data_IF_126891655322
#
_entry.id   IF_126891655322
#
_cell.length_a   1.000
_cell.length_b   1.000
_cell.length_c   1.000
_cell.angle_alpha   90.00
_cell.angle_beta   90.00
_cell.angle_gamma   90.00
#
_symmetry.space_group_name_H-M   'P 1'
#
loop_
_entity.id
_entity.type
_entity.pdbx_description
1 polymer ?
#
# COMPACT_ATOMS: atom_id res chain seq x y z
N UNK A 1 -13.78 -48.11 51.89
CA UNK A 1 -14.79 -47.82 50.88
C UNK A 1 -14.61 -45.97 50.23
N UNK A 2 -13.55 -45.56 50.90
CA UNK A 2 -13.38 -43.71 50.77
C UNK A 2 -12.27 -43.36 49.71
N UNK A 3 -11.68 -44.61 49.33
CA UNK A 3 -9.85 -43.93 48.67
C UNK A 3 -10.80 -44.39 46.80
N UNK A 4 -11.41 -44.58 46.30
CA UNK A 4 -11.67 -45.05 45.22
C UNK A 4 -12.67 -43.34 44.61
N UNK A 5 -13.06 -42.70 45.38
CA UNK A 5 -13.96 -41.45 44.68
C UNK A 5 -13.06 -40.65 44.62
N UNK A 6 -11.69 -40.25 44.59
CA UNK A 6 -10.78 -39.12 45.05
C UNK A 6 -9.76 -39.30 43.37
N UNK A 7 -10.14 -40.03 43.29
CA UNK A 7 -9.32 -41.06 41.81
C UNK A 7 -10.52 -40.63 40.17
N UNK A 8 -11.33 -41.14 40.60
CA UNK A 8 -12.57 -40.26 39.33
C UNK A 8 -12.60 -38.96 39.14
N UNK A 9 -12.40 -38.02 40.19
CA UNK A 9 -12.37 -36.58 39.86
C UNK A 9 -11.09 -35.86 39.40
N UNK A 10 -9.40 -36.08 39.80
CA UNK A 10 -8.40 -35.77 39.50
C UNK A 10 -8.57 -36.26 37.57
N UNK A 11 -8.89 -37.84 37.20
CA UNK A 11 -8.80 -38.14 36.32
C UNK A 11 -9.98 -37.27 34.97
N UNK A 12 -11.10 -36.45 35.22
CA UNK A 12 -11.85 -35.93 34.68
C UNK A 12 -11.29 -34.18 34.52
N UNK A 13 -10.57 -33.76 35.76
CA UNK A 13 -10.02 -32.57 35.36
C UNK A 13 -8.80 -32.40 34.63
N UNK A 14 -8.23 -33.32 33.75
CA UNK A 14 -7.21 -33.41 33.45
C UNK A 14 -7.50 -34.12 31.76
N UNK A 15 -8.60 -34.08 31.76
CA UNK A 15 -9.46 -34.22 29.85
C UNK A 15 -9.93 -33.01 29.41
N UNK A 16 -9.76 -32.12 30.18
CA UNK A 16 -10.46 -30.85 30.14
C UNK A 16 -9.64 -29.81 29.22
N UNK A 17 -8.23 -30.23 29.39
CA UNK A 17 -7.59 -29.84 28.87
C UNK A 17 -7.87 -29.89 27.02
N UNK A 18 -9.17 -29.86 26.31
CA UNK A 18 -9.35 -29.29 24.84
C UNK A 18 -8.50 -28.36 25.22
N UNK A 19 -7.94 -28.49 23.81
CA UNK A 19 -6.66 -27.42 23.35
C UNK A 19 -7.72 -26.16 23.11
N UNK A 20 -8.20 -25.15 23.96
CA UNK A 20 -8.81 -24.43 23.93
C UNK A 20 -8.03 -23.23 22.41
N UNK A 21 -8.37 -23.47 21.27
CA UNK A 21 -7.77 -22.79 20.01
C UNK A 21 -7.62 -21.77 20.34
N UNK A 22 -6.55 -20.69 20.58
CA UNK A 22 -6.29 -19.56 21.08
C UNK A 22 -7.27 -18.63 20.47
N UNK A 23 -8.06 -18.28 21.81
CA UNK A 23 -9.23 -17.61 21.15
C UNK A 23 -9.13 -16.23 20.40
N UNK A 24 -8.59 -15.89 19.68
CA UNK A 24 -8.12 -14.63 18.73
C UNK A 24 -9.63 -13.33 18.89
N UNK A 25 -9.15 -12.65 18.98
CA UNK A 25 -10.20 -11.80 19.53
C UNK A 25 -9.93 -10.05 18.89
N UNK A 26 -10.66 -9.15 18.56
CA UNK A 26 -10.45 -8.37 17.92
C UNK A 26 -11.10 -7.10 18.63
N UNK A 27 -10.86 -6.07 19.41
CA UNK A 27 -11.63 -5.07 19.90
C UNK A 27 -11.25 -3.47 19.35
N UNK A 28 -12.24 -2.80 20.06
CA UNK A 28 -11.74 -1.01 20.05
C UNK A 28 -11.07 -0.68 21.39
N UNK A 29 -10.19 -0.26 21.54
CA UNK A 29 -9.40 0.16 23.01
C UNK A 29 -8.99 1.84 22.31
N UNK A 30 -8.98 2.80 23.42
CA UNK A 30 -8.48 4.21 22.77
C UNK A 30 -8.99 4.69 21.05
N UNK A 31 -9.81 4.11 20.84
CA UNK A 31 -10.34 4.79 19.36
C UNK A 31 -9.06 4.08 18.31
N UNK A 32 -8.46 2.80 18.79
CA UNK A 32 -7.89 1.99 17.93
C UNK A 32 -7.98 0.24 17.56
N UNK A 33 -8.14 -0.39 16.72
CA UNK A 33 -8.19 -1.86 16.87
C UNK A 33 -6.85 -2.51 17.63
N UNK A 34 -7.19 -3.05 18.43
CA UNK A 34 -6.30 -3.79 19.49
C UNK A 34 -6.92 -5.19 19.31
N UNK A 35 -5.92 -6.22 19.15
CA UNK A 35 -6.01 -7.66 19.40
C UNK A 35 -5.81 -7.86 21.12
N UNK A 36 -5.93 -9.77 20.98
CA UNK A 36 -6.09 -10.03 22.50
C UNK A 36 -5.22 -9.63 23.89
N UNK A 37 -3.75 -8.99 23.59
CA UNK A 37 -2.97 -8.56 24.23
C UNK A 37 -2.98 -7.21 24.77
N UNK A 38 -4.11 -6.60 23.99
CA UNK A 38 -4.13 -4.78 24.15
C UNK A 38 -3.71 -4.40 23.04
N UNK A 39 -2.69 -4.91 22.20
CA UNK A 39 -1.07 -4.44 20.90
C UNK A 39 -2.30 -3.34 19.76
N UNK A 40 -2.23 -2.47 19.87
CA UNK A 40 -2.88 -1.96 18.51
C UNK A 40 -2.28 -2.51 17.23
N UNK A 41 -3.51 -2.76 16.76
CA UNK A 41 -3.24 -3.56 14.96
C UNK A 41 -3.16 -2.21 14.15
N UNK A 42 -2.00 -2.15 13.32
CA UNK A 42 -2.44 -0.91 12.64
C UNK A 42 -2.77 -1.56 11.16
N UNK A 43 -3.70 -0.79 10.67
CA UNK A 43 -4.76 -2.27 9.03
C UNK A 43 -3.68 -0.93 7.83
N UNK A 44 -2.88 -1.26 7.71
CA UNK A 44 -2.30 -1.29 6.49
C UNK A 44 -2.84 -2.17 4.86
N UNK A 45 -3.74 -1.48 5.23
CA UNK A 45 -4.92 -2.14 3.81
C UNK A 45 -4.96 -2.05 2.94
N UNK A 46 -5.56 -2.97 1.95
CA UNK A 46 -5.62 -2.52 0.29
C UNK A 46 -6.79 -3.43 -0.10
N UNK A 47 -8.04 -3.01 -0.53
CA UNK A 47 -8.68 -3.32 -1.21
C UNK A 47 -8.25 -4.45 -2.58
N UNK A 48 -8.71 -5.78 -2.39
CA UNK A 48 -8.57 -7.02 -3.66
C UNK A 48 -9.79 -7.16 -3.81
N UNK A 49 -10.41 -7.13 -4.86
CA UNK A 49 -11.64 -6.94 -5.61
C UNK A 49 -11.75 -8.28 -6.66
N UNK A 50 -13.05 -8.65 -6.77
CA UNK A 50 -13.26 -9.69 -7.99
C UNK A 50 -14.70 -10.58 -7.60
N UNK A 51 -14.35 -10.82 -5.83
CA UNK A 51 -15.45 -11.88 -5.28
C UNK A 51 -16.88 -11.22 -5.23
N UNK A 52 -17.17 -9.83 -5.82
CA UNK A 52 -18.01 -8.89 -5.61
C UNK A 52 -18.48 -9.16 -6.94
N UNK A 53 -17.79 -9.53 -8.28
CA UNK A 53 -18.31 -9.71 -9.49
C UNK A 53 -18.60 -10.65 -9.76
N UNK A 54 -19.58 -10.52 -11.23
CA UNK A 54 -19.20 -12.13 -12.58
C UNK A 54 -18.67 -12.96 -12.27
N UNK A 55 -17.26 -12.61 -11.60
CA UNK A 55 -16.35 -13.47 -11.93
C UNK A 55 -16.13 -14.01 -10.56
N UNK A 56 -16.88 -13.91 -9.54
CA UNK A 56 -16.73 -14.40 -8.55
C UNK A 56 -15.45 -15.04 -7.59
N UNK A 57 -14.22 -14.44 -8.32
CA UNK A 57 -13.16 -14.50 -7.63
C UNK A 57 -12.22 -13.45 -7.58
N UNK A 58 -11.20 -12.91 -7.14
CA UNK A 58 -10.17 -11.87 -6.65
C UNK A 58 -9.59 -11.70 -8.11
N UNK A 59 -9.50 -10.70 -8.84
CA UNK A 59 -9.19 -10.75 -10.28
C UNK A 59 -7.94 -10.80 -10.24
N UNK A 60 -7.13 -10.91 -11.49
CA UNK A 60 -6.24 -11.37 -11.93
C UNK A 60 -5.38 -12.43 -11.88
N UNK A 61 -6.07 -13.55 -11.42
CA UNK A 61 -5.57 -15.51 -11.82
C UNK A 61 -5.54 -15.77 -13.26
N UNK A 62 -6.31 -14.46 -14.05
CA UNK A 62 -5.97 -15.00 -15.55
C UNK A 62 -4.33 -14.42 -15.97
N UNK A 63 -3.84 -13.72 -15.60
CA UNK A 63 -2.63 -13.28 -15.40
C UNK A 63 -1.51 -13.61 -14.40
N UNK A 64 -1.93 -13.88 -12.80
CA UNK A 64 -0.93 -14.29 -12.32
C UNK A 64 -1.35 -15.56 -11.41
N UNK A 65 -0.21 -16.27 -10.22
CA UNK A 65 -0.53 -17.05 -9.70
C UNK A 65 -1.21 -16.33 -8.24
N UNK A 66 -1.84 -16.77 -7.44
CA UNK A 66 -2.75 -15.69 -6.51
C UNK A 66 -2.13 -15.63 -4.75
N UNK A 67 -1.23 -16.57 -5.08
CA UNK A 67 -0.43 -16.48 -3.97
C UNK A 67 1.10 -15.80 -3.81
N UNK A 68 1.47 -15.79 -5.12
CA UNK A 68 2.52 -14.32 -5.65
C UNK A 68 1.75 -13.22 -5.47
N UNK A 69 0.94 -13.05 -6.06
CA UNK A 69 0.29 -11.70 -5.62
C UNK A 69 -0.12 -11.24 -4.08
N UNK A 70 -0.49 -12.65 -3.49
CA UNK A 70 -0.44 -12.26 -1.97
C UNK A 70 0.96 -12.36 -1.32
N UNK A 71 2.07 -12.99 -1.56
CA UNK A 71 3.07 -12.59 -1.39
C UNK A 71 3.70 -11.16 -1.66
N UNK A 72 3.49 -10.92 -2.26
CA UNK A 72 4.04 -9.56 -2.97
C UNK A 72 3.47 -8.07 -2.22
N UNK A 73 1.83 -8.29 -1.92
CA UNK A 73 1.19 -7.30 -0.64
C UNK A 73 1.95 -7.27 0.25
N UNK A 74 2.15 -8.79 0.58
CA UNK A 74 2.55 -8.75 2.04
C UNK A 74 4.48 -8.01 1.79
N UNK A 75 5.53 -8.45 1.00
CA UNK A 75 6.38 -7.96 0.61
C UNK A 75 6.36 -6.29 0.75
N UNK A 76 5.39 -5.60 -0.23
CA UNK A 76 5.40 -4.33 0.03
C UNK A 76 4.84 -3.37 1.43
N UNK A 77 4.63 -4.28 2.20
CA UNK A 77 4.68 -3.81 3.89
C UNK A 77 2.69 -3.94 3.80
N UNK A 78 2.02 -3.97 2.98
CA UNK A 78 0.71 -4.24 3.57
C UNK A 78 0.56 -5.07 4.64
N UNK A 79 -0.55 -5.21 5.79
CA UNK A 79 -0.50 -5.56 6.88
C UNK A 79 -2.35 -6.62 7.08
N UNK A 80 -2.95 -5.90 6.18
CA UNK A 80 -4.42 -6.09 5.70
C UNK A 80 -4.94 -6.02 4.46
N UNK A 81 -5.78 -7.06 4.37
CA UNK A 81 -6.59 -6.46 2.96
C UNK A 81 -8.34 -6.61 3.53
N UNK A 82 -9.15 -5.39 2.72
CA UNK A 82 -10.50 -5.50 2.50
C UNK A 82 -10.75 -6.44 1.31
N UNK A 83 -11.88 -7.80 1.38
CA UNK A 83 -12.31 -8.60 0.56
C UNK A 83 -13.82 -8.50 0.53
N UNK A 84 -14.17 -7.48 -0.85
CA UNK A 84 -15.60 -7.69 -1.23
C UNK A 84 -15.72 -8.69 -1.68
N UNK A 85 -17.19 -9.22 -1.12
CA UNK A 85 -17.97 -10.21 -1.92
C UNK A 85 -18.93 -9.95 -2.36
N UNK A 86 -20.04 -10.72 -2.78
CA UNK A 86 -21.40 -10.93 -2.90
C UNK A 86 -22.43 -12.42 -2.98
N UNK A 87 -23.42 -12.33 -2.78
CA UNK A 87 -23.85 -13.30 -2.20
C UNK A 87 -23.90 -14.49 -3.17
N UNK A 88 -23.80 -14.59 -4.33
CA UNK A 88 -23.83 -15.56 -5.60
C UNK A 88 -22.58 -16.14 -4.65
N UNK A 89 -21.38 -15.54 -4.82
CA UNK A 89 -20.21 -16.31 -4.14
C UNK A 89 -19.98 -17.08 -2.68
N UNK A 90 -21.33 -16.71 -2.07
CA UNK A 90 -21.39 -17.31 -1.05
C UNK A 90 -22.13 -18.97 -1.09
N UNK A 91 -22.37 -19.23 -2.28
CA UNK A 91 -22.92 -20.74 -2.58
C UNK A 91 -22.19 -21.54 -3.11
N UNK A 92 -22.23 -22.69 -2.62
CA UNK A 92 -21.50 -24.28 -2.45
C UNK A 92 -21.52 -24.32 -4.21
N UNK A 93 -22.64 -23.97 -5.38
CA UNK A 93 -22.84 -24.29 -6.75
C UNK A 93 -22.01 -23.23 -7.36
N UNK A 94 -21.63 -22.07 -6.71
CA UNK A 94 -21.34 -20.63 -7.78
C UNK A 94 -19.79 -21.21 -8.04
N UNK A 95 -19.22 -21.02 -9.57
CA UNK A 95 -18.42 -21.79 -10.34
C UNK A 95 -17.49 -20.22 -10.34
N UNK A 96 -16.26 -20.47 -10.43
CA UNK A 96 -15.34 -18.95 -10.52
C UNK A 96 -15.03 -18.92 -12.22
N UNK A 97 -14.64 -17.72 -12.79
CA UNK A 97 -14.72 -17.23 -14.09
C UNK A 97 -12.81 -16.42 -14.15
N UNK A 98 -12.73 -16.80 -15.14
CA UNK A 98 -11.52 -15.98 -15.67
C UNK A 98 -10.48 -16.57 -14.51
N UNK A 99 -9.67 -17.95 -14.42
CA UNK A 99 -8.68 -18.46 -13.79
C UNK A 99 -7.90 -19.00 -15.06
N UNK A 100 -6.68 -18.74 -14.91
CA UNK A 100 -5.54 -19.46 -15.81
C UNK A 100 -4.83 -20.42 -14.59
N UNK A 101 -5.93 -21.91 -15.04
CA UNK A 101 -5.65 -23.03 -13.91
C UNK A 101 -3.55 -23.39 -14.59
N UNK A 102 -3.19 -23.03 -15.86
CA UNK A 102 -1.89 -23.44 -15.81
C UNK A 102 -1.24 -22.66 -14.83
N UNK A 103 -1.40 -21.59 -14.29
CA UNK A 103 -0.73 -20.74 -12.97
C UNK A 103 -1.67 -21.02 -11.73
N UNK A 104 -2.97 -21.18 -11.83
CA UNK A 104 -2.96 -21.67 -10.64
C UNK A 104 -3.91 -22.96 -10.56
N UNK A 105 -3.35 -23.96 -10.59
CA UNK A 105 -3.36 -25.30 -10.66
C UNK A 105 -4.40 -26.30 -9.22
N UNK A 106 -3.91 -25.39 -8.31
CA UNK A 106 -4.51 -26.01 -7.32
C UNK A 106 -6.00 -25.16 -6.60
N UNK A 107 -6.53 -24.12 -7.77
CA UNK A 107 -7.95 -23.78 -7.66
C UNK A 107 -8.78 -24.74 -8.74
N UNK A 108 -7.99 -25.49 -9.63
CA UNK A 108 -9.08 -26.16 -10.43
C UNK A 108 -10.13 -26.88 -10.33
N UNK A 109 -11.43 -26.88 -10.74
CA UNK A 109 -12.34 -27.61 -10.13
C UNK A 109 -13.07 -27.23 -8.85
N UNK A 110 -12.44 -26.16 -8.14
CA UNK A 110 -12.99 -25.39 -7.08
C UNK A 110 -14.25 -24.37 -7.19
N UNK A 111 -15.02 -24.27 -6.53
CA UNK A 111 -15.86 -23.30 -6.33
C UNK A 111 -15.61 -22.08 -5.98
N UNK A 112 -15.97 -21.10 -6.42
CA UNK A 112 -15.98 -19.71 -5.19
C UNK A 112 -15.91 -19.75 -4.06
N UNK A 113 -16.78 -20.02 -3.24
CA UNK A 113 -16.60 -20.46 -2.11
C UNK A 113 -15.59 -21.17 -1.12
N UNK A 114 -14.91 -22.25 -1.98
CA UNK A 114 -14.25 -23.23 -1.99
C UNK A 114 -12.84 -22.15 -1.95
N UNK A 115 -12.26 -21.16 -2.82
CA UNK A 115 -11.76 -20.47 -3.66
C UNK A 115 -11.06 -19.23 -2.63
N UNK A 116 -12.48 -18.28 -2.03
CA UNK A 116 -12.58 -17.95 -1.51
C UNK A 116 -11.84 -18.05 0.17
N UNK A 117 -12.13 -19.61 0.93
CA UNK A 117 -11.38 -20.15 1.99
C UNK A 117 -10.37 -19.90 2.02
N UNK A 118 -9.88 -20.59 0.76
CA UNK A 118 -8.39 -20.48 0.48
C UNK A 118 -7.91 -19.24 0.31
N UNK A 119 -8.07 -18.31 -0.13
CA UNK A 119 -7.76 -16.84 -0.79
C UNK A 119 -7.41 -16.51 0.95
N UNK A 120 -8.84 -16.11 2.49
CA UNK A 120 -8.66 -16.27 3.53
C UNK A 120 -7.42 -16.95 4.27
N UNK A 121 -7.13 -18.26 3.94
CA UNK A 121 -6.33 -18.97 5.11
C UNK A 121 -5.07 -18.53 4.49
N UNK A 122 -5.06 -18.13 3.33
CA UNK A 122 -3.44 -17.59 2.79
C UNK A 122 -2.84 -16.18 3.34
N UNK A 123 -3.93 -15.28 3.82
CA UNK A 123 -3.92 -14.24 3.57
C UNK A 123 -3.58 -14.36 5.46
N UNK A 124 -4.41 -14.81 6.17
CA UNK A 124 -4.23 -15.58 7.41
C UNK A 124 -2.44 -16.48 7.79
N UNK A 125 -2.47 -17.23 6.80
CA UNK A 125 -1.03 -18.05 7.11
C UNK A 125 0.10 -17.20 7.22
N UNK A 126 0.19 -15.65 6.25
CA UNK A 126 0.77 -15.15 6.27
C UNK A 126 0.89 -13.72 7.32
N UNK A 127 -0.44 -13.85 8.53
CA UNK A 127 -0.36 -12.93 9.43
C UNK A 127 -0.67 -11.33 8.84
N UNK A 128 -1.65 -11.43 7.44
CA UNK A 128 -2.36 -10.34 7.21
C UNK A 128 -3.89 -10.57 7.76
N UNK A 129 -4.28 -8.73 8.13
CA UNK A 129 -5.29 -8.80 8.63
C UNK A 129 -6.74 -9.16 7.18
N UNK A 130 -7.89 -9.93 7.46
CA UNK A 130 -8.51 -9.78 6.29
C UNK A 130 -10.01 -8.84 6.96
N UNK A 131 -10.89 -8.30 6.18
CA UNK A 131 -11.79 -7.51 6.77
C UNK A 131 -12.67 -7.52 5.75
N UNK A 132 -13.85 -8.66 5.97
CA UNK A 132 -14.54 -9.16 5.00
C UNK A 132 -15.50 -7.82 4.50
N UNK A 133 -16.08 -7.82 3.30
CA UNK A 133 -16.62 -7.09 2.53
C UNK A 133 -18.22 -7.34 1.94
N UNK A 134 -19.31 -6.74 2.41
CA UNK A 134 -20.65 -7.22 1.39
C UNK A 134 -21.06 -6.02 1.02
N UNK A 135 -20.54 -6.55 -0.55
CA UNK A 135 -20.14 -5.38 -1.79
C UNK A 135 -21.00 -5.03 -2.54
N UNK A 136 -22.10 -5.99 -3.28
CA UNK A 136 -23.29 -5.62 -3.74
C UNK A 136 -23.98 -7.14 -3.60
N UNK A 137 -25.33 -6.96 -3.69
CA UNK A 137 -26.02 -7.42 -3.42
C UNK A 137 -26.37 -8.69 -4.52
N UNK A 138 -25.71 -8.78 -5.73
CA UNK A 138 -26.64 -9.38 -6.91
C UNK A 138 -25.22 -9.67 -7.89
N UNK A 139 -23.65 -9.37 -7.47
CA UNK A 139 -22.40 -9.29 -8.02
C UNK A 139 -22.35 -8.79 -9.36
N UNK A 140 -22.91 -7.46 -9.73
CA UNK A 140 -22.86 -6.88 -10.84
C UNK A 140 -22.87 -5.10 -10.35
N UNK A 141 -23.83 -4.61 -9.09
CA UNK A 141 -23.70 -3.67 -9.13
C UNK A 141 -24.05 -2.72 -7.68
N UNK A 142 -23.51 -1.61 -6.93
CA UNK A 142 -23.58 -1.63 -5.84
C UNK A 142 -25.21 -0.68 -5.43
N UNK A 143 -25.85 -1.48 -4.88
CA UNK A 143 -26.95 -0.85 -4.61
C UNK A 143 -27.18 0.45 -3.65
N UNK A 144 -28.21 1.04 -3.68
CA UNK A 144 -28.10 1.95 -2.54
C UNK A 144 -28.44 1.97 -1.35
N UNK A 145 -29.63 0.84 -1.15
CA UNK A 145 -29.56 -0.20 0.11
C UNK A 145 -29.20 -1.40 0.19
N UNK A 146 -29.01 -1.85 1.59
CA UNK A 146 -28.70 -3.14 1.80
C UNK A 146 -29.47 -4.46 1.09
N UNK A 147 -30.94 -3.62 0.66
CA UNK A 147 -31.53 -4.87 -0.31
C UNK A 147 -32.46 -4.20 -1.45
N UNK A 148 -32.86 -5.03 -2.26
CA UNK A 148 -33.66 -4.48 -3.43
C UNK A 148 -34.73 -5.55 -4.01
N UNK A 149 -35.60 -5.03 -4.99
CA UNK A 149 -36.79 -5.68 -4.77
C UNK A 149 -36.30 -7.13 -5.15
N UNK A 150 -35.18 -8.22 -5.55
CA UNK A 150 -34.68 -9.33 -5.64
C UNK A 150 -34.24 -10.20 -4.70
N UNK A 151 -33.47 -8.45 -4.11
CA UNK A 151 -32.32 -9.23 -2.64
C UNK A 151 -33.12 -8.50 -1.20
N UNK A 152 -33.91 -9.42 -0.56
CA UNK A 152 -34.40 -8.64 0.95
C UNK A 152 -33.30 -8.30 2.01
N UNK A 153 -33.76 -7.90 2.99
CA UNK A 153 -33.05 -7.88 4.31
C UNK A 153 -32.58 -8.85 4.89
N UNK A 154 -33.58 -9.42 5.07
CA UNK A 154 -33.29 -10.90 5.87
C UNK A 154 -32.78 -12.13 4.93
N UNK A 155 -32.18 -12.07 3.61
CA UNK A 155 -31.05 -12.65 2.90
C UNK A 155 -29.72 -11.63 3.08
N UNK A 156 -30.10 -10.66 3.10
CA UNK A 156 -28.79 -9.48 3.54
C UNK A 156 -27.85 -10.38 5.16
N UNK A 157 -28.87 -10.14 6.04
CA UNK A 157 -28.81 -10.82 8.16
C UNK A 157 -27.97 -12.00 7.59
N UNK A 158 -28.97 -12.92 6.75
CA UNK A 158 -28.14 -14.42 6.44
C UNK A 158 -27.05 -14.90 6.27
N UNK A 159 -26.65 -13.70 4.98
CA UNK A 159 -25.10 -13.54 4.48
C UNK A 159 -24.42 -13.23 5.61
N UNK A 160 -24.63 -12.08 6.20
CA UNK A 160 -23.61 -11.46 7.51
C UNK A 160 -23.79 -12.66 8.95
N UNK A 161 -24.47 -13.42 8.74
CA UNK A 161 -24.32 -14.11 10.05
C UNK A 161 -23.44 -15.48 8.99
N UNK A 162 -23.76 -15.96 8.16
CA UNK A 162 -23.09 -17.13 7.01
C UNK A 162 -21.55 -16.73 7.59
N UNK A 163 -21.37 -16.14 6.37
CA UNK A 163 -19.62 -15.37 6.64
C UNK A 163 -18.94 -15.27 7.53
N UNK A 164 -19.93 -14.46 8.89
CA UNK A 164 -19.80 -14.15 10.25
C UNK A 164 -19.45 -15.73 11.08
N UNK A 165 -20.17 -16.61 10.92
CA UNK A 165 -19.89 -17.87 11.15
C UNK A 165 -19.31 -18.60 10.72
N UNK A 166 -18.59 -18.84 9.45
CA UNK A 166 -17.64 -19.48 8.69
C UNK A 166 -16.71 -19.07 9.65
N UNK A 167 -15.65 -17.37 9.18
CA UNK A 167 -14.46 -17.60 9.31
C UNK A 167 -14.22 -16.75 11.00
N UNK A 168 -15.27 -16.98 11.64
CA UNK A 168 -15.02 -16.56 13.04
C UNK A 168 -13.91 -17.33 13.76
N UNK A 169 -13.31 -18.09 13.05
CA UNK A 169 -12.52 -19.33 14.07
C UNK A 169 -10.84 -19.06 13.30
N UNK A 170 -11.01 -18.20 12.09
CA UNK A 170 -9.95 -17.70 11.34
C UNK A 170 -9.31 -16.65 12.31
N UNK A 171 -8.04 -16.78 12.52
CA UNK A 171 -6.98 -16.37 13.44
C UNK A 171 -6.98 -14.77 13.27
N UNK A 172 -7.01 -14.64 11.51
CA UNK A 172 -6.39 -13.05 11.24
C UNK A 172 -7.76 -12.16 10.70
N UNK A 173 -8.65 -13.36 10.41
CA UNK A 173 -10.27 -12.67 10.06
C UNK A 173 -10.98 -11.72 11.27
N UNK A 174 -10.89 -10.38 11.06
CA UNK A 174 -10.74 -9.23 12.13
C UNK A 174 -12.18 -8.97 11.84
N UNK A 175 -13.02 -8.98 11.19
CA UNK A 175 -14.38 -8.54 10.76
C UNK A 175 -15.28 -8.16 9.80
N UNK A 176 -16.03 -7.78 9.47
CA UNK A 176 -17.21 -7.54 8.62
C UNK A 176 -17.56 -5.97 8.38
N UNK A 177 -17.38 -5.46 7.14
CA UNK A 177 -18.19 -4.27 6.50
C UNK A 177 -19.20 -4.66 6.23
N UNK A 178 -20.16 -4.27 6.85
CA UNK A 178 -21.55 -4.51 6.69
C UNK A 178 -22.55 -4.59 5.17
N UNK A 179 -21.80 -3.36 5.09
CA UNK A 179 -22.61 -3.06 3.37
C UNK A 179 -21.77 -2.18 2.44
N UNK A 180 -21.21 -2.35 1.82
CA UNK A 180 -20.38 -0.94 0.83
C UNK A 180 -21.62 0.10 0.08
N UNK A 181 -21.01 1.20 0.88
CA UNK A 181 -21.37 2.06 0.04
C UNK A 181 -23.32 2.47 0.38
N UNK A 182 -23.76 2.89 1.23
CA UNK A 182 -24.96 3.26 1.30
C UNK A 182 -24.92 4.27 0.98
N UNK A 183 -26.03 4.90 -0.36
CA UNK A 183 -25.97 6.07 -0.95
C UNK A 183 -27.69 6.18 -1.53
N UNK A 184 -27.86 7.29 -1.95
CA UNK A 184 -29.02 7.25 -2.93
C UNK A 184 -30.15 7.70 -1.84
N UNK A 185 -31.11 6.44 -1.80
CA UNK A 185 -31.97 6.44 -0.91
C UNK A 185 -31.69 6.13 0.49
N UNK A 186 -30.61 6.14 0.82
CA UNK A 186 -29.98 5.26 2.27
C UNK A 186 -30.11 6.44 3.02
N UNK A 187 -30.79 6.70 4.18
CA UNK A 187 -30.78 7.73 5.49
C UNK A 187 -30.13 7.48 6.46
N UNK A 188 -30.12 7.98 6.98
CA UNK A 188 -29.60 7.94 8.23
C UNK A 188 -30.10 8.88 9.68
N UNK A 189 -31.06 8.68 10.40
CA UNK A 189 -31.59 9.12 11.51
C UNK A 189 -32.38 9.72 10.86
N UNK A 190 -33.42 9.81 9.88
CA UNK A 190 -34.62 9.94 9.29
C UNK A 190 -35.81 9.50 9.82
N UNK A 191 -35.84 8.36 10.94
CA UNK A 191 -36.56 7.85 11.39
C UNK A 191 -37.64 6.83 10.38
N UNK A 192 -37.19 6.61 9.11
CA UNK A 192 -37.90 5.75 8.50
C UNK A 192 -37.02 4.51 8.64
N UNK A 193 -37.22 3.06 8.77
CA UNK A 193 -36.61 2.09 9.24
C UNK A 193 -36.29 1.16 8.04
N UNK A 194 -36.88 2.08 6.82
CA UNK A 194 -36.64 1.17 5.45
C UNK A 194 -35.22 1.98 4.93
N UNK A 195 -34.90 3.14 4.85
CA UNK A 195 -34.15 3.41 4.22
C UNK A 195 -32.80 4.29 4.99
N UNK A 196 -33.20 3.94 6.56
CA UNK A 196 -31.97 4.71 8.00
C UNK A 196 -30.91 3.27 7.90
N UNK A 197 -30.02 3.54 6.73
CA UNK A 197 -29.02 2.76 7.38
C UNK A 197 -28.11 2.65 9.13
N UNK A 198 -28.55 3.67 9.76
CA UNK A 198 -28.24 3.35 10.90
C UNK A 198 -28.77 2.11 11.87
N UNK A 199 -30.39 2.18 11.51
CA UNK A 199 -31.10 1.12 12.06
C UNK A 199 -30.64 -0.17 11.09
N UNK A 200 -29.96 -0.43 10.14
CA UNK A 200 -29.78 -1.45 9.58
C UNK A 200 -28.49 -1.93 9.74
N UNK A 201 -27.61 -1.21 9.93
CA UNK A 201 -26.41 -1.42 10.60
C UNK A 201 -26.07 -2.01 12.09
N UNK A 202 -27.56 -1.03 12.65
CA UNK A 202 -27.27 -2.05 14.08
C UNK A 202 -28.01 -3.40 14.26
N UNK A 203 -28.64 -3.72 13.01
CA UNK A 203 -29.71 -4.90 13.08
C UNK A 203 -28.71 -6.04 12.20
N UNK A 204 -27.69 -5.46 11.83
CA UNK A 204 -26.61 -6.61 11.07
C UNK A 204 -25.46 -6.45 12.17
N UNK A 205 -25.07 -5.72 12.45
CA UNK A 205 -24.09 -5.80 13.62
C UNK A 205 -24.48 -6.89 14.93
N UNK A 206 -25.93 -6.57 15.50
CA UNK A 206 -26.66 -7.91 16.11
C UNK A 206 -26.25 -9.27 15.40
N UNK A 207 -26.65 -9.13 14.13
CA UNK A 207 -26.68 -10.34 13.66
C UNK A 207 -25.42 -11.42 13.71
N UNK A 208 -24.52 -10.56 13.28
CA UNK A 208 -22.72 -10.67 12.85
C UNK A 208 -22.37 -11.08 14.49
N UNK A 209 -22.76 -10.35 15.20
CA UNK A 209 -22.20 -10.21 17.10
C UNK A 209 -22.48 -11.30 17.70
N UNK A 210 -24.17 -11.55 17.39
CA UNK A 210 -24.47 -13.22 18.31
C UNK A 210 -24.10 -14.81 17.84
N UNK A 211 -23.34 -14.53 16.56
CA UNK A 211 -22.28 -15.60 16.26
C UNK A 211 -21.11 -15.42 16.13
N UNK A 212 -20.37 -14.54 15.85
CA UNK A 212 -19.20 -14.05 16.50
C UNK A 212 -18.95 -12.60 16.76
N UNK A 213 -19.18 -12.79 18.37
CA UNK A 213 -18.61 -12.01 19.19
C UNK A 213 -17.54 -11.30 19.53
N UNK A 214 -16.77 -11.78 18.84
CA UNK A 214 -15.11 -11.23 19.02
C UNK A 214 -14.83 -10.34 17.75
N UNK A 215 -15.09 -10.24 17.07
CA UNK A 215 -15.38 -9.43 15.99
C UNK A 215 -15.61 -7.63 15.66
N UNK A 216 -14.80 -7.24 14.66
CA UNK A 216 -14.95 -5.77 14.83
C UNK A 216 -15.96 -5.69 13.35
N UNK A 217 -17.11 -4.79 13.95
CA UNK A 217 -18.28 -4.15 12.95
C UNK A 217 -17.51 -3.24 11.95
N UNK A 218 -17.62 -2.73 10.86
CA UNK A 218 -17.41 -1.38 9.98
C UNK A 218 -18.85 -1.25 9.42
N UNK A 219 -18.93 0.29 9.44
CA UNK A 219 -19.85 1.01 9.18
C UNK A 219 -19.32 2.17 8.59
N UNK A 220 -19.97 2.01 7.52
CA UNK A 220 -19.71 3.02 6.62
C UNK A 220 -20.60 4.13 6.83
N UNK A 221 -20.71 5.28 5.86
CA UNK A 221 -21.48 5.93 5.82
C UNK A 221 -22.42 6.21 4.63
N UNK A 222 -23.24 7.08 4.65
CA UNK A 222 -24.06 7.55 3.91
C UNK A 222 -24.32 8.72 2.76
N UNK A 223 -24.68 8.45 1.50
CA UNK A 223 -24.42 10.64 0.88
C UNK A 223 -24.67 11.58 1.87
N UNK A 224 -25.82 11.93 0.59
CA UNK A 224 -26.54 13.24 1.09
C UNK A 224 -27.80 12.53 2.16
N UNK A 225 -28.03 13.55 3.38
CA UNK A 225 -28.81 12.84 4.40
C UNK A 225 -29.71 14.16 4.71
N UNK A 226 -30.85 13.72 4.59
CA UNK A 226 -32.24 14.88 4.99
C UNK A 226 -31.81 15.27 6.26
N UNK A 227 -31.33 14.88 7.66
CA UNK A 227 -31.03 15.19 9.11
C UNK A 227 -29.72 15.33 9.27
N UNK A 228 -29.56 16.45 9.90
CA UNK A 228 -28.01 16.40 10.91
C UNK A 228 -27.01 16.49 9.68
N UNK A 229 -26.93 17.29 8.27
CA UNK A 229 -26.26 17.01 7.40
C UNK A 229 -26.25 17.95 6.53
N UNK A 230 -24.90 18.49 5.90
CA UNK A 230 -24.81 19.01 4.86
C UNK A 230 -24.74 18.33 3.73
N UNK A 231 -25.08 18.57 2.54
CA UNK A 231 -25.52 17.78 1.56
C UNK A 231 -24.58 18.51 0.27
N UNK A 232 -24.76 17.94 -0.69
CA UNK A 232 -23.90 17.93 -1.90
C UNK A 232 -22.36 17.93 -1.65
N UNK A 233 -21.98 16.86 -2.34
CA UNK A 233 -20.24 16.78 -3.19
C UNK A 233 -19.72 15.81 -1.94
N UNK A 234 -20.37 14.90 -1.10
CA UNK A 234 -20.36 13.22 -0.19
C UNK A 234 -20.17 12.69 -1.13
N UNK A 235 -19.10 11.47 -0.86
CA UNK A 235 -18.95 10.16 -2.23
C UNK A 235 -19.75 9.45 -1.26
N UNK A 236 -20.60 7.94 -1.71
CA UNK A 236 -21.08 7.22 -1.52
C UNK A 236 -20.57 6.70 -0.29
N UNK A 237 -21.22 6.37 0.55
CA UNK A 237 -20.33 5.38 1.84
C UNK A 237 -19.57 6.54 3.03
N UNK A 238 -19.68 7.96 2.49
CA UNK A 238 -18.64 8.54 2.86
C UNK A 238 -18.87 9.56 3.66
N UNK A 239 -20.71 9.77 4.21
CA UNK A 239 -20.99 10.49 5.27
C UNK A 239 -21.19 10.36 6.65
N UNK A 240 -20.77 10.80 7.33
CA UNK A 240 -21.10 10.04 8.59
C UNK A 240 -21.74 11.56 9.88
N UNK A 241 -21.64 12.54 8.94
CA UNK A 241 -22.20 13.94 9.84
C UNK A 241 -23.84 13.41 10.70
N UNK A 242 -24.76 12.83 10.04
CA UNK A 242 -25.49 12.47 10.85
C UNK A 242 -25.22 11.57 11.85
N UNK A 243 -23.95 10.96 12.20
CA UNK A 243 -23.96 10.54 13.99
C UNK A 243 -23.66 11.21 15.02
N UNK A 244 -23.37 12.67 14.53
CA UNK A 244 -23.41 13.68 15.33
C UNK A 244 -25.16 13.94 16.37
N UNK A 245 -26.03 13.86 15.54
CA UNK A 245 -27.18 13.79 16.16
C UNK A 245 -27.96 12.13 16.36
N UNK A 246 -27.42 11.27 15.65
CA UNK A 246 -28.18 10.06 15.78
C UNK A 246 -26.60 8.91 15.85
N UNK A 247 -26.52 8.41 17.15
CA UNK A 247 -25.07 7.40 17.10
C UNK A 247 -25.57 6.66 17.02
N UNK A 248 -25.00 5.49 16.53
CA UNK A 248 -25.36 4.07 16.18
C UNK A 248 -25.12 2.95 17.67
N UNK A 249 -26.26 2.72 17.56
CA UNK A 249 -26.45 1.85 19.40
C UNK A 249 -25.08 0.41 18.76
N UNK A 250 -24.23 0.07 18.78
CA UNK A 250 -23.61 -0.50 18.75
C UNK A 250 -22.10 -0.73 19.64
N UNK A 251 -21.55 -1.80 20.18
CA UNK A 251 -20.63 -1.19 21.33
C UNK A 251 -19.72 -0.81 20.81
N UNK A 252 -19.41 0.32 21.49
CA UNK A 252 -17.96 0.77 21.38
C UNK A 252 -16.67 0.17 21.14
N UNK A 253 -16.65 -0.86 21.57
CA UNK A 253 -15.67 -2.19 21.73
C UNK A 253 -15.12 -2.89 20.36
N UNK A 254 -16.36 -2.50 19.53
CA UNK A 254 -16.96 -3.25 18.33
C UNK A 254 -16.81 -2.65 17.17
N UNK A 255 -17.22 -1.50 17.14
CA UNK A 255 -17.43 -0.43 16.53
C UNK A 255 -16.40 0.09 15.24
N UNK A 256 -16.24 -0.23 14.14
CA UNK A 256 -15.30 0.57 13.58
C UNK A 256 -15.97 1.33 12.47
N UNK A 257 -15.75 2.60 12.35
CA UNK A 257 -16.73 3.77 11.65
C UNK A 257 -14.93 3.51 10.17
N UNK A 258 -15.87 3.23 8.73
CA UNK A 258 -14.87 3.08 7.87
C UNK A 258 -15.54 4.11 6.49
N UNK A 259 -15.90 5.27 6.48
CA UNK A 259 -16.33 6.05 5.54
C UNK A 259 -15.25 5.79 4.17
N UNK A 260 -16.05 6.31 3.02
CA UNK A 260 -15.15 6.39 1.79
C UNK A 260 -14.75 7.57 1.23
N UNK A 261 -14.06 7.66 0.93
CA UNK A 261 -13.22 9.23 -0.01
C UNK A 261 -12.58 9.57 -1.02
N UNK A 262 -13.04 10.27 -2.22
CA UNK A 262 -12.43 9.96 -3.05
C UNK A 262 -11.86 11.43 -3.88
N UNK A 263 -11.13 11.37 -5.06
CA UNK A 263 -10.61 12.74 -5.64
C UNK A 263 -11.44 12.55 -7.21
N UNK A 264 -10.91 13.57 -7.80
CA UNK A 264 -11.33 13.90 -8.96
C UNK A 264 -11.52 12.83 -10.23
N UNK A 265 -10.50 11.72 -10.04
CA UNK A 265 -10.62 10.82 -11.26
C UNK A 265 -11.41 10.29 -10.89
N UNK A 266 -12.53 9.74 -9.71
CA UNK A 266 -13.58 9.06 -9.72
C UNK A 266 -15.01 10.11 -9.91
N UNK A 267 -15.03 11.07 -9.31
CA UNK A 267 -15.85 12.01 -9.42
C UNK A 267 -15.55 13.30 -9.78
N UNK A 268 -15.70 14.24 -10.76
CA UNK A 268 -15.15 15.89 -10.33
C UNK A 268 -15.86 16.65 -9.41
N UNK A 269 -16.45 16.41 -8.25
CA UNK A 269 -16.93 17.07 -6.94
C UNK A 269 -16.93 18.48 -7.42
N UNK A 270 -17.59 19.96 -7.00
CA UNK A 270 -17.62 21.19 -7.15
C UNK A 270 -16.27 21.80 -6.98
N UNK A 271 -16.32 21.36 -5.59
CA UNK A 271 -14.65 22.24 -4.65
C UNK A 271 -13.50 21.96 -5.17
N UNK A 272 -13.68 20.36 -5.92
CA UNK A 272 -11.79 20.63 -6.75
C UNK A 272 -11.74 21.58 -8.00
N UNK A 273 -13.04 22.28 -8.17
CA UNK A 273 -12.90 23.37 -9.16
C UNK A 273 -12.60 24.73 -8.66
N UNK A 274 -12.90 24.89 -7.23
CA UNK A 274 -12.42 26.15 -5.93
C UNK A 274 -11.17 26.42 -6.37
N UNK A 275 -10.82 27.65 -6.14
CA UNK A 275 -9.20 28.09 -6.51
C UNK A 275 -8.21 27.85 -4.94
N UNK A 276 -9.52 27.93 -4.14
CA UNK A 276 -8.89 27.80 -2.62
C UNK A 276 -8.09 25.87 -2.35
N UNK A 277 -8.63 25.35 -3.96
CA UNK A 277 -7.93 23.63 -4.12
C UNK A 277 -6.59 23.47 -4.16
N UNK A 278 -6.21 22.64 -3.00
CA UNK A 278 -6.58 21.54 -2.49
C UNK A 278 -6.98 22.00 -0.43
N UNK A 279 -6.48 23.36 -0.39
CA UNK A 279 -6.43 23.67 0.95
C UNK A 279 -7.81 23.78 1.81
N UNK A 280 -8.78 24.05 0.82
CA UNK A 280 -10.48 23.73 1.35
C UNK A 280 -10.75 22.57 1.70
N UNK A 281 -10.10 21.39 1.24
CA UNK A 281 -10.17 19.99 1.72
C UNK A 281 -10.14 19.55 3.09
N UNK A 282 -9.08 20.19 3.86
CA UNK A 282 -9.41 19.30 5.21
C UNK A 282 -10.41 19.69 6.09
N UNK A 283 -11.76 21.25 5.85
CA UNK A 283 -12.51 21.55 6.63
C UNK A 283 -13.58 20.89 5.78
N UNK A 284 -13.45 20.16 4.38
CA UNK A 284 -14.64 18.97 4.17
C UNK A 284 -14.23 17.34 4.46
N UNK A 285 -13.06 17.29 4.68
CA UNK A 285 -12.90 16.19 5.16
C UNK A 285 -13.73 16.12 6.62
N UNK A 286 -13.09 16.92 7.45
CA UNK A 286 -13.21 17.32 8.98
C UNK A 286 -15.10 17.28 9.19
N UNK A 287 -15.77 17.47 8.24
CA UNK A 287 -17.35 17.74 8.21
C UNK A 287 -17.43 16.24 8.20
N UNK A 288 -17.18 15.68 7.01
CA UNK A 288 -17.73 14.45 6.03
C UNK A 288 -17.40 13.34 7.55
N UNK A 289 -16.59 13.33 8.05
CA UNK A 289 -15.67 12.17 8.85
C UNK A 289 -14.98 12.44 10.02
N UNK A 290 -13.94 13.91 9.31
CA UNK A 290 -12.66 13.23 10.34
C UNK A 290 -12.66 13.89 11.90
N UNK A 291 -14.18 14.77 12.30
CA UNK A 291 -14.44 14.86 13.40
C UNK A 291 -14.81 14.17 14.75
N UNK A 292 -15.05 12.49 13.84
CA UNK A 292 -15.33 11.54 14.91
C UNK A 292 -14.10 11.23 15.06
N UNK A 293 -12.52 11.18 14.49
CA UNK A 293 -11.44 10.27 14.78
C UNK A 293 -10.94 10.56 16.56
N UNK A 294 -11.57 11.64 16.89
CA UNK A 294 -11.36 11.91 18.28
C UNK A 294 -12.06 11.01 19.42
N UNK A 295 -13.10 10.30 18.96
CA UNK A 295 -14.30 9.52 19.66
C UNK A 295 -14.27 7.85 19.34
N UNK A 296 -13.80 7.97 18.24
CA UNK A 296 -14.46 6.62 17.40
C UNK A 296 -13.27 6.15 17.06
N UNK A 297 -13.04 4.29 16.70
CA UNK A 297 -12.26 3.89 15.93
C UNK A 297 -12.69 4.30 14.23
N UNK A 298 -11.53 5.03 13.55
CA UNK A 298 -11.83 5.36 12.48
C UNK A 298 -10.45 5.02 11.75
N UNK A 299 -10.93 4.57 9.93
CA UNK A 299 -10.27 4.84 9.15
C UNK A 299 -11.32 4.34 7.67
N UNK A 300 -10.31 4.67 6.51
CA UNK A 300 -11.37 4.83 5.56
C UNK A 300 -11.28 3.17 4.97
N UNK A 301 -12.31 3.09 4.98
CA UNK A 301 -12.72 1.36 4.24
C UNK A 301 -12.14 1.27 2.19
N UNK A 302 -11.93 2.93 1.78
CA UNK A 302 -11.47 3.11 0.45
C UNK A 302 -11.17 4.68 0.16
N UNK A 303 -10.42 4.84 -0.68
CA UNK A 303 -9.71 5.74 -0.94
C UNK A 303 -8.55 5.69 -2.26
N UNK A 304 -8.56 6.71 -3.33
CA UNK A 304 -7.56 6.20 -4.26
C UNK A 304 -7.66 6.87 -5.59
N UNK A 305 -6.71 6.86 -6.60
CA UNK A 305 -6.72 7.65 -7.94
C UNK A 305 -5.72 7.21 -8.15
N UNK A 306 -5.65 7.67 -9.74
CA UNK A 306 -4.76 7.36 -10.96
C UNK A 306 -3.33 8.04 -10.12
N UNK A 307 -3.41 8.84 -9.07
CA UNK A 307 -2.21 9.53 -8.70
C UNK A 307 -1.53 10.35 -10.04
N UNK A 308 -2.25 11.34 -10.73
CA UNK A 308 -1.44 11.95 -11.71
C UNK A 308 -1.22 11.10 -12.99
N UNK A 309 -1.76 10.13 -13.58
CA UNK A 309 -1.50 9.15 -14.37
C UNK A 309 -3.50 9.47 -15.23
N UNK A 310 -4.30 9.81 -14.19
CA UNK A 310 -5.24 10.53 -14.45
C UNK A 310 -5.61 11.80 -14.93
N UNK A 311 -6.57 12.58 -14.04
CA UNK A 311 -7.19 14.07 -13.21
C UNK A 311 -5.65 14.30 -12.40
N UNK A 312 -4.64 15.49 -13.32
CA UNK A 312 -3.53 16.21 -12.53
C UNK A 312 -3.94 16.51 -11.18
N UNK A 313 -4.82 16.88 -10.89
CA UNK A 313 -5.31 17.35 -9.28
C UNK A 313 -5.41 16.19 -8.67
N UNK A 314 -5.43 15.13 -8.81
CA UNK A 314 -5.46 13.80 -7.97
C UNK A 314 -4.53 13.51 -7.56
N UNK A 315 -3.38 13.54 -7.51
CA UNK A 315 -1.89 13.65 -7.30
C UNK A 315 -2.03 14.31 -5.95
N UNK A 316 -2.24 15.98 -5.93
CA UNK A 316 -2.42 16.78 -4.93
C UNK A 316 -3.37 16.27 -3.88
N UNK A 317 -4.90 16.04 -4.41
CA UNK A 317 -5.60 15.89 -3.15
C UNK A 317 -5.33 14.03 -2.51
N UNK A 318 -4.87 13.40 -3.09
CA UNK A 318 -4.31 12.01 -2.26
C UNK A 318 -2.92 12.85 -1.15
N UNK A 319 -2.14 13.52 -1.70
CA UNK A 319 -1.42 14.44 -0.72
C UNK A 319 -1.70 15.14 0.03
N UNK A 320 -2.88 16.52 0.27
CA UNK A 320 -3.61 16.91 0.86
C UNK A 320 -3.94 15.82 1.75
N UNK A 321 -4.80 14.66 1.46
CA UNK A 321 -5.26 13.59 2.07
C UNK A 321 -4.59 13.18 3.19
N UNK A 322 -3.25 12.33 2.61
CA UNK A 322 -2.79 11.70 3.43
C UNK A 322 -1.99 12.88 4.85
N UNK A 323 -1.73 13.83 4.19
CA UNK A 323 -1.35 14.94 5.59
C UNK A 323 -2.55 14.95 6.35
N UNK A 324 -3.64 15.32 6.25
CA UNK A 324 -5.39 15.28 6.58
C UNK A 324 -4.69 14.21 7.35
N UNK A 325 -5.12 12.97 7.07
CA UNK A 325 -5.39 11.70 7.79
C UNK A 325 -4.56 11.32 9.43
N UNK A 326 -3.03 11.95 8.74
CA UNK A 326 -2.04 11.75 9.92
C UNK A 326 -1.96 12.92 10.67
N UNK A 327 -2.49 14.14 10.48
CA UNK A 327 -3.16 15.05 11.38
C UNK A 327 -3.59 15.18 12.55
N UNK A 328 -5.01 14.13 12.18
CA UNK A 328 -5.72 13.32 12.50
C UNK A 328 -5.24 12.14 13.59
N UNK A 329 -4.32 11.93 13.27
CA UNK A 329 -3.76 9.97 14.01
C UNK A 329 -4.98 8.98 13.28
N UNK A 330 -5.22 9.11 11.93
CA UNK A 330 -5.39 8.16 11.22
C UNK A 330 -4.39 7.93 10.39
N UNK A 331 -3.66 6.63 10.75
CA UNK A 331 -2.35 6.51 9.86
C UNK A 331 -2.63 4.91 9.26
N UNK A 332 -3.80 4.54 9.08
CA UNK A 332 -4.60 3.22 8.31
C UNK A 332 -5.45 3.39 7.88
N UNK A 333 -6.43 2.13 7.25
CA UNK A 333 -6.73 2.53 5.73
C UNK A 333 -6.68 0.75 4.65
N UNK A 334 -7.82 1.38 4.04
CA UNK A 334 -7.78 0.27 2.79
C UNK A 334 -8.03 1.13 1.48
N UNK A 335 -6.42 0.97 0.83
CA UNK A 335 -6.15 2.15 -0.66
C UNK A 335 -7.43 0.87 -1.40
N UNK A 336 -8.44 1.88 -2.20
CA UNK A 336 -8.93 1.40 -3.39
C UNK A 336 -7.89 1.57 -4.50
N UNK A 337 -7.16 0.49 -5.45
CA UNK A 337 -6.98 -0.93 -4.97
C UNK A 337 -5.37 -1.75 -5.37
N UNK A 338 -6.16 -2.82 -4.91
CA UNK A 338 -4.74 -3.73 -5.43
C UNK A 338 -4.38 -3.95 -7.12
N UNK A 339 -6.16 -3.87 -7.73
CA UNK A 339 -5.98 -4.32 -8.88
C UNK A 339 -5.38 -3.00 -9.84
N UNK A 340 -5.01 -3.16 -11.01
CA UNK A 340 -4.65 -2.35 -12.12
C UNK A 340 -6.45 -2.17 -12.89
N UNK A 341 -7.15 -2.71 -12.51
CA UNK A 341 -8.35 -2.50 -13.49
C UNK A 341 -9.90 -2.15 -12.45
N UNK A 342 -9.46 -1.50 -11.83
CA UNK A 342 -10.67 0.04 -11.42
C UNK A 342 -10.39 1.43 -13.12
N UNK A 343 -11.50 1.38 -13.34
CA UNK A 343 -11.73 2.63 -14.19
C UNK A 343 -11.11 3.39 -14.03
N UNK A 344 -11.31 3.86 -13.20
CA UNK A 344 -11.46 5.52 -12.90
C UNK A 344 -10.22 5.81 -11.84
N UNK A 345 -10.05 4.45 -10.82
CA UNK A 345 -8.20 4.84 -10.09
C UNK A 345 -7.26 4.07 -10.00
N UNK A 346 -7.27 3.15 -11.50
CA UNK A 346 -6.21 2.23 -11.35
C UNK A 346 -5.89 1.35 -10.59
N UNK A 347 -4.52 0.66 -9.70
CA UNK A 347 -4.23 0.17 -8.79
C UNK A 347 -3.07 0.49 -8.08
N UNK A 348 -2.58 -0.20 -7.40
CA UNK A 348 -1.36 -0.36 -7.06
C UNK A 348 -0.31 -1.27 -7.72
N UNK A 349 -1.12 -2.48 -8.48
CA UNK A 349 -0.54 -2.52 -9.63
C UNK A 349 -0.54 -2.06 -10.72
N UNK A 350 0.20 -1.99 -11.83
CA UNK A 350 -0.18 -1.90 -13.12
C UNK A 350 -1.21 -2.52 -14.26
N UNK A 351 -1.07 -2.16 -15.02
CA UNK A 351 -2.00 -3.16 -16.10
C UNK A 351 -1.74 -4.37 -16.50
N UNK A 352 -0.10 -4.56 -16.35
CA UNK A 352 0.64 -5.83 -16.27
C UNK A 352 0.67 -7.15 -15.31
N UNK A 353 -0.37 -6.33 -14.32
CA UNK A 353 -0.59 -7.26 -12.88
C UNK A 353 0.73 -7.77 -12.46
N UNK A 354 1.82 -6.99 -12.70
CA UNK A 354 3.35 -7.49 -11.68
C UNK A 354 3.34 -6.26 -11.20
N UNK A 355 3.66 -5.13 -12.44
CA UNK A 355 5.12 -4.17 -12.00
C UNK A 355 3.67 -3.07 -11.01
N UNK A 356 4.49 -2.27 -9.97
CA UNK A 356 4.04 -1.64 -8.86
C UNK A 356 3.83 -0.21 -9.18
N UNK A 357 2.95 0.32 -8.66
CA UNK A 357 2.99 2.11 -8.55
C UNK A 357 3.65 2.27 -7.35
N UNK A 358 5.30 2.20 -7.50
CA UNK A 358 6.03 3.24 -6.07
C UNK A 358 5.76 4.38 -5.68
N UNK A 359 5.04 5.57 -7.14
CA UNK A 359 5.09 6.66 -6.71
C UNK A 359 3.43 6.46 -5.29
N UNK A 360 2.55 5.48 -5.46
CA UNK A 360 1.15 5.58 -4.29
C UNK A 360 2.00 4.69 -3.41
N UNK A 361 2.63 3.77 -3.59
CA UNK A 361 3.54 2.70 -2.53
C UNK A 361 4.42 4.16 -1.74
N UNK A 362 4.89 4.86 -1.75
CA UNK A 362 5.63 6.28 -1.59
C UNK A 362 4.50 6.95 -0.67
N UNK A 363 3.27 7.18 -1.22
CA UNK A 363 2.33 7.43 -1.09
C UNK A 363 1.67 7.09 0.78
N UNK A 364 1.56 5.71 0.34
CA UNK A 364 1.08 4.93 1.74
C UNK A 364 2.16 4.91 2.92
N UNK A 365 3.05 4.20 2.40
CA UNK A 365 4.39 4.22 3.38
C UNK A 365 4.45 5.63 4.04
N UNK A 366 4.26 6.98 3.55
CA UNK A 366 4.27 8.16 4.74
C UNK A 366 2.51 7.94 5.59
N UNK A 367 1.33 7.81 4.78
CA UNK A 367 0.27 7.71 5.93
C UNK A 367 0.58 6.59 6.90
N UNK A 368 1.08 5.39 6.65
CA UNK A 368 1.46 4.21 7.82
C UNK A 368 2.54 4.96 8.73
N UNK A 369 3.29 6.07 8.23
CA UNK A 369 4.45 6.30 9.49
C UNK A 369 5.65 5.15 8.71
N UNK A 370 5.69 4.93 8.02
CA UNK A 370 6.44 4.02 7.65
C UNK A 370 7.84 3.78 6.70
N UNK A 371 7.51 4.84 5.75
CA UNK A 371 8.44 5.99 5.45
C UNK A 371 9.66 6.16 6.44
N UNK A 372 10.15 5.15 5.55
CA UNK A 372 11.71 5.65 6.46
C UNK A 372 12.26 7.06 6.57
N UNK A 373 12.52 7.27 7.45
CA UNK A 373 12.71 9.23 8.10
C UNK A 373 14.55 8.99 7.20
N UNK A 374 14.42 9.32 5.57
CA UNK A 374 15.17 10.44 5.29
C UNK A 374 14.91 11.47 6.11
N UNK A 375 15.38 11.62 7.86
CA UNK A 375 15.74 12.59 8.12
C UNK A 375 16.81 12.93 6.70
N UNK A 376 16.74 13.94 6.45
CA UNK A 376 17.98 14.99 5.54
C UNK A 376 19.09 14.67 6.48
N UNK A 377 19.69 13.29 6.48
CA UNK A 377 21.30 13.28 6.72
C UNK A 377 21.56 14.54 6.78
N UNK A 378 22.23 15.43 7.79
CA UNK A 378 23.19 16.85 7.53
C UNK A 378 23.76 16.66 6.48
N UNK A 379 23.96 17.38 5.42
CA UNK A 379 24.33 17.28 4.11
C UNK A 379 25.29 17.02 3.83
N UNK A 380 25.99 15.52 3.89
CA UNK A 380 27.10 15.02 3.85
C UNK A 380 28.20 16.67 3.60
N UNK A 381 29.37 16.34 4.55
CA UNK A 381 29.82 17.98 4.20
C UNK A 381 30.23 16.93 3.03
N UNK A 382 30.55 18.58 1.92
CA UNK A 382 30.89 18.29 0.57
C UNK A 382 32.19 17.29 0.47
N UNK A 383 31.97 16.10 -0.27
CA UNK A 383 32.91 15.40 -0.55
C UNK A 383 33.78 16.18 -1.57
N UNK A 384 34.95 16.27 -0.97
CA UNK A 384 35.60 16.90 -1.89
C UNK A 384 35.65 16.69 -3.45
N UNK A 385 35.15 17.66 -4.32
CA UNK A 385 35.33 17.39 -5.42
C UNK A 385 36.19 16.67 -5.88
N UNK A 386 36.34 15.56 -7.20
CA UNK A 386 37.33 15.09 -8.09
C UNK A 386 38.52 15.53 -8.18
N UNK A 387 39.75 15.92 -7.78
CA UNK A 387 40.54 16.22 -8.52
C UNK A 387 41.33 15.82 -9.47
N UNK A 388 41.15 16.74 -10.74
CA UNK A 388 41.98 16.09 -11.63
C UNK A 388 43.88 17.27 -11.44
N UNK A 389 44.52 15.80 -10.97
CA UNK A 389 45.97 16.02 -10.55
C UNK A 389 46.95 15.40 -11.01
N UNK A 390 47.87 16.02 -12.24
CA UNK A 390 48.80 14.57 -12.50
C UNK A 390 50.62 15.30 -12.54
N UNK A 391 51.04 14.57 -12.14
CA UNK A 391 52.72 14.41 -11.66
C UNK A 391 53.83 13.77 -12.89
N UNK A 392 54.84 14.64 -13.24
CA UNK A 392 55.43 14.28 -14.28
C UNK A 392 56.40 13.66 -13.42
N UNK A 393 57.75 12.84 -14.16
CA UNK A 393 58.87 12.53 -13.54
C UNK A 393 60.14 12.35 -15.10
N UNK A 394 60.78 13.01 -15.32
CA UNK A 394 61.56 12.91 -16.77
C UNK A 394 62.91 11.71 -16.00
N UNK A 395 63.64 10.46 -16.63
CA UNK A 395 64.52 10.02 -16.05
C UNK A 395 65.25 9.51 -17.31
N UNK A 396 66.74 10.24 -16.57
CA UNK A 396 67.47 10.30 -17.98
C UNK A 396 68.04 8.50 -18.35
N UNK A 397 67.51 7.86 -19.38
CA UNK A 397 67.60 6.35 -19.49
C UNK A 397 69.00 5.68 -20.12
N UNK A 398 69.38 7.09 -21.45
CA UNK A 398 70.58 6.67 -22.15
C UNK A 398 71.51 8.25 -22.34
N UNK A 399 72.31 8.53 -21.64
CA UNK A 399 73.17 9.34 -21.70
C UNK A 399 74.28 9.32 -22.60
N UNK A 400 74.87 10.22 -23.61
CA UNK A 400 75.82 10.09 -24.61
C UNK A 400 76.96 11.69 -23.93
N UNK A 401 77.78 11.73 -24.44
CA UNK A 401 78.76 13.21 -24.87
C UNK A 401 77.94 14.08 -25.75
N UNK A 402 77.69 15.17 -24.89
CA UNK A 402 76.58 16.02 -25.80
C UNK A 402 75.26 15.36 -25.91
N UNK A 403 74.60 14.76 -24.99
CA UNK A 403 73.08 14.51 -25.32
C UNK A 403 72.31 13.36 -24.26
N UNK A 404 71.16 13.39 -24.04
CA UNK A 404 70.70 11.92 -23.21
C UNK A 404 69.04 11.69 -24.02
N UNK A 405 68.81 10.18 -24.24
CA UNK A 405 67.62 10.16 -24.05
C UNK A 405 66.84 9.93 -22.89
N UNK A 406 65.89 10.63 -22.34
CA UNK A 406 64.90 10.94 -21.47
C UNK A 406 63.42 10.27 -21.45
N UNK A 407 63.39 9.04 -20.17
CA UNK A 407 61.63 9.05 -20.13
C UNK A 407 60.72 9.52 -19.36
N UNK A 408 59.86 10.31 -19.65
CA UNK A 408 58.84 10.81 -18.82
C UNK A 408 58.07 9.76 -18.59
N UNK A 409 57.71 9.76 -17.05
CA UNK A 409 56.85 8.93 -16.69
C UNK A 409 55.47 10.16 -15.63
N UNK A 410 54.43 9.54 -16.27
CA UNK A 410 53.00 10.61 -15.82
C UNK A 410 52.29 9.38 -14.87
N UNK A 411 52.32 9.81 -13.38
CA UNK A 411 51.40 9.57 -12.61
C UNK A 411 49.86 10.26 -12.35
N UNK A 412 49.14 9.79 -12.09
CA UNK A 412 47.59 10.48 -11.91
C UNK A 412 47.57 10.36 -10.21
N UNK A 413 47.52 11.54 -9.81
CA UNK A 413 47.42 11.97 -8.37
C UNK A 413 46.61 12.03 -7.40
N UNK A 414 45.49 12.50 -8.87
CA UNK A 414 44.20 13.33 -8.40
C UNK A 414 42.78 11.78 -7.90
N UNK A 415 41.71 12.20 -7.44
CA UNK A 415 41.18 11.32 -7.60
C UNK A 415 40.21 10.89 -8.44
N UNK A 416 40.06 11.50 -9.78
CA UNK A 416 39.59 11.36 -10.60
C UNK A 416 39.78 10.82 -11.83
N UNK A 417 39.84 10.56 -13.23
CA UNK A 417 40.49 9.80 -13.98
C UNK A 417 40.18 10.48 -15.57
N UNK A 418 40.50 11.42 -15.93
CA UNK A 418 40.28 12.41 -16.81
C UNK A 418 41.06 11.64 -17.88
N UNK A 419 41.14 11.78 -18.73
CA UNK A 419 41.92 12.77 -20.29
C UNK A 419 43.31 13.23 -20.02
N UNK A 420 44.68 13.07 -19.75
CA UNK A 420 45.43 14.01 -19.63
C UNK A 420 46.58 14.60 -20.56
N UNK A 421 46.80 15.74 -20.53
CA UNK A 421 47.60 16.28 -21.70
C UNK A 421 48.73 17.18 -20.99
N UNK A 422 50.50 17.08 -21.04
CA UNK A 422 51.16 17.52 -20.08
C UNK A 422 52.60 18.43 -20.86
N UNK A 423 52.90 19.59 -20.40
CA UNK A 423 54.27 20.43 -21.09
C UNK A 423 55.18 20.52 -20.37
N UNK A 424 56.53 19.65 -20.61
CA UNK A 424 57.63 19.54 -19.58
C UNK A 424 58.60 20.73 -20.91
N UNK A 425 59.32 21.40 -20.05
CA UNK A 425 60.50 22.17 -20.66
C UNK A 425 61.60 21.34 -20.77
N UNK A 426 61.98 20.88 -22.06
CA UNK A 426 63.45 20.67 -22.27
C UNK A 426 64.55 21.17 -22.60
N UNK A 427 65.72 20.93 -21.77
CA UNK A 427 66.86 21.24 -21.94
C UNK A 427 67.78 20.79 -23.73
N UNK A 428 67.97 21.49 -24.35
CA UNK A 428 68.88 21.39 -25.61
C UNK A 428 67.91 21.20 -26.92
N UNK A 429 68.39 20.89 -28.28
CA UNK A 429 67.49 20.75 -29.21
C UNK A 429 67.09 19.31 -29.18
N UNK A 430 65.49 19.22 -29.43
CA UNK A 430 65.03 17.84 -29.49
C UNK A 430 64.71 17.10 -30.44
N UNK A 431 65.75 15.99 -30.93
CA UNK A 431 66.05 15.41 -32.01
C UNK A 431 64.71 14.29 -32.58
N UNK A 432 64.05 13.56 -31.97
CA UNK A 432 63.42 12.66 -31.42
C UNK A 432 62.58 12.61 -30.30
N UNK A 433 60.83 11.93 -30.38
CA UNK A 433 60.30 11.75 -29.79
C UNK A 433 59.02 10.82 -29.61
N UNK A 434 59.09 10.10 -28.75
CA UNK A 434 57.88 9.23 -28.45
C UNK A 434 56.25 9.11 -27.94
N UNK A 435 55.29 9.30 -28.09
CA UNK A 435 54.34 9.37 -27.04
C UNK A 435 54.32 10.84 -27.07
N UNK A 436 54.42 11.40 -27.67
CA UNK A 436 54.80 13.25 -27.35
C UNK A 436 55.08 13.93 -28.58
N UNK A 437 54.38 15.19 -28.71
CA UNK A 437 54.62 16.17 -29.32
C UNK A 437 55.64 17.15 -29.05
N UNK A 438 56.44 17.67 -30.00
CA UNK A 438 57.22 18.83 -29.15
C UNK A 438 57.41 19.92 -30.20
N UNK A 439 58.02 20.68 -29.73
CA UNK A 439 58.86 22.02 -30.52
C UNK A 439 60.09 22.32 -30.42
N UNK A 440 60.63 23.39 -30.28
CA UNK A 440 62.07 23.54 -30.12
C UNK A 440 62.94 23.36 -28.20
N UNK A 441 61.85 24.24 -27.31
CA UNK A 441 62.04 24.24 -26.50
C UNK A 441 60.92 23.73 -25.44
N UNK A 442 59.72 22.96 -25.72
CA UNK A 442 58.88 22.44 -24.84
C UNK A 442 58.29 21.05 -25.57
N UNK A 443 58.57 19.94 -24.92
CA UNK A 443 57.45 18.93 -25.21
C UNK A 443 56.44 18.68 -24.68
N UNK A 444 55.13 18.57 -25.38
CA UNK A 444 53.91 18.52 -24.56
C UNK A 444 53.85 16.47 -24.86
N UNK A 445 53.26 15.95 -24.00
CA UNK A 445 52.63 14.76 -24.21
C UNK A 445 51.64 14.11 -23.66
N UNK A 446 50.48 13.51 -24.51
CA UNK A 446 48.99 13.33 -24.28
C UNK A 446 49.14 11.93 -24.34
N UNK A 447 48.37 11.40 -23.59
CA UNK A 447 47.76 10.15 -23.50
C UNK A 447 47.40 9.22 -24.97
N UNK A 448 48.15 8.62 -25.80
CA UNK A 448 47.78 7.79 -26.90
C UNK A 448 47.23 6.47 -25.90
N UNK A 449 45.69 6.19 -26.87
CA UNK A 449 44.84 4.93 -26.80
C UNK A 449 44.37 4.52 -25.30
N UNK A 450 43.57 3.60 -25.51
CA UNK A 450 43.20 2.79 -24.11
C UNK A 450 44.14 3.16 -22.26
N UNK A 451 45.60 4.31 -22.21
CA UNK A 451 45.96 4.64 -21.03
C UNK A 451 45.35 5.83 -20.89
N UNK A 452 44.79 6.45 -21.88
CA UNK A 452 43.92 7.93 -21.66
C UNK A 452 43.27 8.53 -20.21
N UNK A 453 42.46 7.33 -19.80
CA UNK A 453 42.12 7.64 -18.89
C UNK A 453 42.17 7.63 -17.51
N UNK A 454 43.60 6.66 -17.69
CA UNK A 454 44.65 5.54 -16.32
C UNK A 454 45.84 5.88 -16.52
N UNK A 455 46.20 6.93 -15.81
CA UNK A 455 48.03 7.25 -15.90
C UNK A 455 48.48 6.20 -14.80
N UNK A 456 48.25 5.04 -14.47
CA UNK A 456 49.54 4.32 -13.78
C UNK A 456 49.86 3.95 -15.08
N UNK A 457 51.64 3.94 -14.93
CA UNK A 457 52.19 3.67 -15.80
C UNK A 457 52.49 4.44 -17.31
N UNK A 458 51.53 5.32 -18.02
CA UNK A 458 52.00 5.74 -19.08
C UNK A 458 53.35 6.48 -18.64
N UNK A 459 53.30 6.04 -20.13
CA UNK A 459 55.20 6.65 -20.29
C UNK A 459 55.51 7.08 -21.47
N UNK A 460 55.91 8.24 -21.53
CA UNK A 460 56.38 8.76 -22.77
C UNK A 460 57.74 9.48 -22.84
N UNK A 461 58.55 9.52 -23.92
CA UNK A 461 60.16 10.31 -23.87
C UNK A 461 61.12 11.03 -24.91
N UNK A 462 61.78 11.15 -25.54
CA UNK A 462 62.94 12.32 -26.20
C UNK A 462 64.09 11.88 -26.06
N UNK A 463 64.46 12.17 -27.08
CA UNK A 463 66.24 12.23 -27.02
C UNK A 463 66.78 14.07 -26.96
N UNK A 464 67.48 14.44 -26.65
CA UNK A 464 67.88 15.72 -26.73
C UNK A 464 69.33 15.98 -26.64
N UNK A 465 69.95 16.70 -27.39
CA UNK A 465 71.19 17.21 -28.03
C UNK A 465 71.55 18.48 -27.49
N UNK A 466 72.63 18.61 -26.50
CA UNK A 466 72.86 20.26 -26.00
C UNK A 466 73.94 20.75 -26.68
#
# INVERSE_FOLDING_TARGET
>A
MSMLRTASTLALASALALAAAPAFSYSISNNKVVDDNGKVVQLRGVNVFGFETGNHVMHGLWARNWKEMIDQMQGLGFTAVRLPFCPATLRSSTMPSSIDYSRNPDLQGLSSLQILDKVIDAFNARGMYVLLDHHTPDCAAISELWYTGAYSEAQWLDDLRFVANRYKNVPRVIGLDLKNEPHGAATWGSGNASTDWNSAAERGSAAVLAVAPKWIIAVEGVTDNPVCSTNGGTFWGGNLQPMACTPLNIPASRLLLAPHVYGPDVHVQPYFNDSAFPNNMPAIWERHFGQFAATHALLLGEFGGKYGQGDARDKVWQDALVTYLRSKGINEGFYWSWNPNSGDTGGILRDDWTSVREDKMTLLRRLWGTASSSTSAPAPSPSPAPTDSFSTKAVVNSPWRGGSCNRVQVTNTGSASPAWSLSLLVSGSVDNAWNATWSQDTLTASGVDVKRTRAVGAESGFCAAS
#
